data_IF_299080438304
#
_entry.id   IF_299080438304
#
_cell.length_a   1.000
_cell.length_b   1.000
_cell.length_c   1.000
_cell.angle_alpha   90.00
_cell.angle_beta   90.00
_cell.angle_gamma   90.00
#
_symmetry.space_group_name_H-M   'P 1'
#
loop_
_entity.id
_entity.type
_entity.pdbx_description
1 polymer ?
#
# COMPACT_ATOMS: atom_id res chain seq x y z
N UNK A 1 8.60 11.73 32.63
CA UNK A 1 9.87 11.85 31.80
C UNK A 1 9.90 10.73 30.59
N UNK A 2 9.71 10.91 29.66
CA UNK A 2 9.63 9.75 28.57
C UNK A 2 10.88 8.87 28.35
N UNK A 3 10.93 7.75 28.79
CA UNK A 3 12.61 7.07 28.16
C UNK A 3 12.36 6.98 26.69
N UNK A 4 13.07 7.90 25.90
CA UNK A 4 13.21 7.91 24.28
C UNK A 4 14.42 7.13 24.06
N UNK A 5 14.18 5.45 24.53
CA UNK A 5 15.71 5.07 24.01
C UNK A 5 15.65 5.56 22.10
N UNK A 6 16.93 5.80 21.92
CA UNK A 6 17.26 6.40 20.45
C UNK A 6 17.45 4.52 19.59
N UNK A 7 16.83 4.72 18.64
CA UNK A 7 17.33 3.26 17.73
C UNK A 7 18.90 3.38 17.77
N UNK A 8 19.39 1.84 18.10
CA UNK A 8 21.13 1.88 17.71
C UNK A 8 21.13 1.06 16.83
N UNK A 9 20.45 0.80 15.96
CA UNK A 9 20.46 0.20 14.74
C UNK A 9 21.31 0.79 13.80
N UNK A 10 22.47 0.28 13.07
CA UNK A 10 22.94 0.80 12.02
C UNK A 10 22.20 1.77 10.50
N UNK A 11 21.93 2.54 10.38
CA UNK A 11 21.06 2.85 9.51
C UNK A 11 19.99 3.17 9.68
N UNK A 12 19.84 3.49 11.42
CA UNK A 12 18.45 3.92 11.86
C UNK A 12 18.30 5.74 11.79
N UNK A 13 16.55 5.77 11.28
CA UNK A 13 16.58 7.51 11.16
C UNK A 13 16.65 8.13 12.50
N UNK A 14 17.43 9.23 13.03
CA UNK A 14 17.28 9.76 14.24
C UNK A 14 16.58 11.54 14.53
N UNK A 15 16.37 11.44 13.30
CA UNK A 15 15.73 12.77 13.02
C UNK A 15 16.12 13.27 11.38
N UNK A 16 15.26 14.74 11.33
CA UNK A 16 15.54 15.59 9.76
C UNK A 16 16.31 16.67 10.09
N UNK A 17 16.79 17.05 9.16
CA UNK A 17 17.89 18.23 8.92
C UNK A 17 16.66 19.41 8.09
N UNK A 18 16.83 20.63 8.66
CA UNK A 18 15.92 21.37 8.55
C UNK A 18 15.67 21.79 6.71
N UNK A 19 16.44 21.33 5.88
CA UNK A 19 16.09 20.85 4.51
C UNK A 19 15.25 19.53 4.33
N UNK A 20 14.73 18.85 5.30
CA UNK A 20 13.97 17.53 5.37
C UNK A 20 14.52 16.08 4.82
N UNK A 21 16.24 16.61 4.63
CA UNK A 21 16.97 14.54 4.30
C UNK A 21 16.92 14.15 6.14
N UNK A 22 16.35 12.97 5.82
CA UNK A 22 16.88 12.24 7.57
C UNK A 22 18.32 12.31 7.44
N UNK A 23 18.19 11.88 8.65
CA UNK A 23 19.80 12.00 9.38
C UNK A 23 19.89 9.96 10.04
N UNK A 24 20.24 9.89 9.17
CA UNK A 24 20.88 8.44 9.56
C UNK A 24 22.01 8.01 10.62
N UNK A 25 21.89 7.09 11.29
CA UNK A 25 22.89 6.20 12.25
C UNK A 25 24.56 5.79 11.56
N UNK A 26 25.47 6.05 11.06
CA UNK A 26 26.54 5.80 10.33
C UNK A 26 27.29 4.51 11.81
N UNK A 27 27.06 3.32 11.68
CA UNK A 27 28.09 2.49 12.04
C UNK A 27 29.50 2.59 11.77
N UNK A 28 30.12 3.62 12.31
CA UNK A 28 31.80 3.33 11.80
C UNK A 28 32.51 3.62 13.16
N UNK A 29 33.43 2.63 13.54
CA UNK A 29 34.38 2.76 14.44
C UNK A 29 35.80 3.39 14.80
N UNK A 30 36.36 4.21 15.54
CA UNK A 30 37.14 4.87 16.30
C UNK A 30 37.92 5.73 15.48
N UNK A 31 38.39 7.07 15.45
CA UNK A 31 38.89 7.62 14.88
C UNK A 31 40.78 7.57 14.70
N UNK A 32 41.31 8.11 13.59
CA UNK A 32 42.16 9.29 13.80
C UNK A 32 42.60 9.32 12.51
N UNK A 33 42.61 10.79 11.87
CA UNK A 33 43.06 11.05 10.27
C UNK A 33 42.22 12.20 9.50
N UNK A 34 43.50 13.44 10.31
CA UNK A 34 43.40 14.59 9.68
C UNK A 34 43.74 14.63 7.81
N UNK A 35 42.88 15.23 6.72
CA UNK A 35 43.31 15.22 5.76
C UNK A 35 42.32 15.54 4.59
N UNK A 36 42.24 17.06 3.84
CA UNK A 36 41.90 17.10 2.56
C UNK A 36 41.83 16.27 1.76
N UNK A 37 41.24 16.62 0.77
CA UNK A 37 41.22 16.03 -0.85
C UNK A 37 40.48 14.71 -1.33
N UNK A 38 38.94 15.48 -2.31
CA UNK A 38 39.23 15.51 -3.68
C UNK A 38 39.17 14.31 -4.16
N UNK A 39 38.70 13.74 -5.46
CA UNK A 39 38.44 12.28 -6.52
C UNK A 39 38.67 11.52 -6.77
N UNK A 40 37.63 11.02 -7.20
CA UNK A 40 38.30 10.14 -8.22
C UNK A 40 37.46 8.45 -7.91
N UNK A 41 36.08 8.32 -8.97
CA UNK A 41 35.81 7.08 -9.05
C UNK A 41 35.97 6.67 -10.48
N UNK A 42 36.29 5.46 -10.47
CA UNK A 42 36.31 4.65 -11.93
C UNK A 42 36.82 3.28 -12.15
N UNK A 43 36.29 2.30 -11.77
CA UNK A 43 36.07 1.12 -12.68
C UNK A 43 37.54 0.16 -12.66
N UNK A 44 37.54 -0.91 -12.46
CA UNK A 44 36.90 -1.93 -12.63
C UNK A 44 37.40 -3.48 -11.90
N UNK A 45 36.50 -4.38 -12.01
CA UNK A 45 37.09 -5.82 -11.44
C UNK A 45 37.83 -6.51 -12.37
N UNK A 46 38.50 -8.11 -12.10
CA UNK A 46 38.13 -9.15 -12.89
C UNK A 46 37.83 -9.82 -11.96
N UNK A 47 36.76 -10.60 -11.96
CA UNK A 47 36.63 -12.25 -11.74
C UNK A 47 37.67 -13.03 -12.74
N UNK A 48 37.58 -14.12 -12.42
CA UNK A 48 38.17 -15.13 -13.29
C UNK A 48 38.19 -16.71 -12.94
N UNK A 49 37.22 -17.21 -12.34
CA UNK A 49 37.49 -18.68 -12.08
C UNK A 49 37.32 -19.51 -12.90
N UNK A 50 37.65 -21.00 -13.74
CA UNK A 50 37.97 -22.12 -14.44
C UNK A 50 38.78 -22.83 -14.23
N UNK A 51 38.25 -24.54 -14.08
CA UNK A 51 39.08 -25.84 -14.37
C UNK A 51 38.94 -26.59 -13.99
N UNK A 52 37.74 -27.46 -14.25
CA UNK A 52 37.86 -28.87 -14.24
C UNK A 52 38.61 -29.48 -15.21
N UNK A 53 38.53 -31.11 -15.29
CA UNK A 53 38.69 -32.44 -15.01
C UNK A 53 39.64 -32.82 -15.68
N UNK A 54 40.39 -34.18 -15.05
CA UNK A 54 40.84 -35.86 -15.68
C UNK A 54 42.00 -36.44 -14.90
N UNK A 55 41.39 -37.52 -13.84
CA UNK A 55 41.40 -38.60 -14.44
C UNK A 55 43.01 -38.88 -15.14
N UNK A 56 43.56 -40.28 -14.85
CA UNK A 56 43.21 -41.36 -13.93
C UNK A 56 45.00 -42.06 -13.24
N UNK A 57 44.61 -42.95 -11.93
CA UNK A 57 44.84 -44.71 -11.98
C UNK A 57 45.97 -44.61 -11.09
N UNK A 58 46.25 -45.16 -10.25
CA UNK A 58 45.73 -46.31 -9.79
C UNK A 58 46.25 -46.88 -8.29
N UNK A 59 45.23 -47.19 -7.10
CA UNK A 59 45.25 -48.13 -6.16
C UNK A 59 45.97 -48.48 -5.56
N UNK A 60 46.43 -49.03 -3.96
CA UNK A 60 45.73 -49.78 -3.14
C UNK A 60 46.58 -49.45 -1.75
N UNK A 61 44.96 -49.38 -1.05
CA UNK A 61 44.37 -50.16 -0.03
C UNK A 61 44.68 -49.91 1.55
N UNK A 62 43.30 -50.08 2.06
CA UNK A 62 43.59 -49.75 3.76
C UNK A 62 43.74 -48.40 4.47
N UNK A 63 42.87 -48.13 5.09
CA UNK A 63 41.56 -49.03 5.94
C UNK A 63 42.09 -48.47 7.25
N UNK A 64 41.53 -46.81 7.77
CA UNK A 64 41.25 -46.86 8.66
C UNK A 64 41.73 -47.11 10.02
N UNK A 65 42.77 -46.28 10.82
CA UNK A 65 42.89 -46.20 12.05
C UNK A 65 42.33 -45.16 13.00
N UNK A 66 41.00 -45.88 13.43
CA UNK A 66 40.18 -44.93 14.34
C UNK A 66 40.82 -45.53 15.63
N UNK A 67 41.49 -44.10 16.30
CA UNK A 67 42.23 -44.43 17.86
C UNK A 67 41.65 -44.87 19.17
N UNK A 68 41.54 -45.84 19.56
CA UNK A 68 41.35 -46.07 21.30
C UNK A 68 40.48 -46.95 21.43
N UNK A 69 40.07 -48.04 21.08
CA UNK A 69 39.45 -49.44 21.72
C UNK A 69 40.65 -50.36 22.21
N UNK A 70 41.02 -50.27 23.20
CA UNK A 70 42.10 -51.14 24.18
C UNK A 70 41.28 -52.05 24.41
N UNK A 71 41.23 -53.41 22.94
CA UNK A 71 40.91 -54.49 23.54
C UNK A 71 41.50 -55.32 24.40
N UNK A 72 41.03 -55.93 25.73
CA UNK A 72 41.83 -56.48 26.16
C UNK A 72 41.78 -57.95 25.73
N UNK A 73 43.52 -58.21 26.15
CA UNK A 73 44.15 -59.33 25.87
C UNK A 73 43.06 -60.18 26.70
N UNK A 74 42.54 -61.25 25.16
CA UNK A 74 42.01 -62.36 25.41
C UNK A 74 42.57 -63.82 25.58
N UNK A 75 44.02 -63.66 25.46
CA UNK A 75 44.56 -64.91 25.32
C UNK A 75 45.51 -65.47 26.76
N UNK A 76 45.02 -64.58 27.63
CA UNK A 76 45.03 -65.21 28.94
C UNK A 76 44.60 -65.83 30.18
N UNK A 77 43.32 -66.16 29.31
CA UNK A 77 42.11 -66.61 30.40
C UNK A 77 41.70 -68.34 29.56
N UNK A 78 42.32 -68.62 28.63
CA UNK A 78 42.01 -70.14 27.54
C UNK A 78 42.89 -71.11 28.51
N UNK A 79 42.14 -71.74 29.30
CA UNK A 79 42.96 -73.24 29.53
C UNK A 79 42.95 -74.22 28.37
N UNK A 80 43.76 -74.50 27.21
CA UNK A 80 43.36 -75.37 26.52
C UNK A 80 43.20 -76.75 26.56
N UNK A 81 43.50 -76.97 28.14
CA UNK A 81 43.45 -78.69 28.55
C UNK A 81 41.93 -79.24 29.65
N UNK A 82 40.78 -77.92 29.22
CA UNK A 82 39.49 -78.32 29.69
C UNK A 82 38.76 -79.27 28.76
N UNK A 83 38.35 -80.34 28.81
CA UNK A 83 37.24 -80.53 27.59
C UNK A 83 36.51 -79.87 27.41
N UNK A 84 35.80 -79.73 26.00
CA UNK A 84 34.65 -78.89 25.15
C UNK A 84 34.16 -80.25 24.82
N UNK A 85 32.67 -80.19 25.49
CA UNK A 85 31.47 -80.74 25.34
C UNK A 85 31.03 -80.23 24.08
N UNK A 86 30.97 -80.95 23.23
CA UNK A 86 30.56 -80.25 21.47
C UNK A 86 29.04 -80.25 21.35
N UNK A 87 28.13 -81.36 22.25
CA UNK A 87 26.63 -80.88 22.43
C UNK A 87 26.15 -79.98 23.46
N UNK A 88 27.32 -79.07 23.37
CA UNK A 88 26.75 -77.99 24.42
C UNK A 88 26.02 -77.00 24.26
N UNK A 89 24.83 -77.12 24.61
CA UNK A 89 23.74 -76.12 24.04
C UNK A 89 23.39 -75.24 24.78
N UNK A 90 23.74 -75.37 26.23
CA UNK A 90 22.99 -74.33 27.34
C UNK A 90 24.50 -73.44 27.59
N UNK A 91 24.63 -72.15 27.91
CA UNK A 91 25.45 -71.67 28.74
C UNK A 91 26.37 -72.19 29.75
N UNK A 92 25.63 -72.82 31.00
CA UNK A 92 25.94 -73.46 31.85
C UNK A 92 26.61 -74.94 31.43
N UNK A 93 26.44 -75.59 30.25
CA UNK A 93 27.38 -76.60 29.64
C UNK A 93 28.72 -76.20 29.17
N UNK A 94 28.90 -74.90 29.02
CA UNK A 94 30.25 -74.76 28.46
C UNK A 94 31.03 -74.64 29.79
N UNK A 95 32.60 -74.68 29.53
CA UNK A 95 33.56 -74.73 30.07
C UNK A 95 33.57 -73.22 31.25
N UNK A 96 34.46 -73.25 32.41
CA UNK A 96 34.38 -72.11 33.20
C UNK A 96 34.70 -70.46 31.96
N UNK A 97 35.74 -70.81 31.53
CA UNK A 97 36.16 -69.19 30.74
C UNK A 97 34.94 -69.10 29.69
N UNK A 98 34.54 -70.60 28.93
CA UNK A 98 33.41 -69.90 27.84
C UNK A 98 32.03 -69.29 28.40
N UNK A 99 31.53 -69.53 30.12
CA UNK A 99 30.89 -69.07 30.69
C UNK A 99 30.86 -67.61 30.73
N UNK A 100 32.88 -67.39 31.31
CA UNK A 100 32.47 -66.38 31.49
C UNK A 100 32.75 -65.23 30.38
N UNK A 101 33.24 -65.96 29.49
CA UNK A 101 33.39 -64.94 27.75
C UNK A 101 31.81 -64.27 27.45
N UNK A 102 30.86 -65.67 27.98
CA UNK A 102 29.72 -64.86 27.35
C UNK A 102 28.55 -64.51 28.32
N UNK A 103 29.53 -64.05 29.30
CA UNK A 103 29.18 -62.72 30.72
C UNK A 103 29.42 -61.62 30.36
N UNK A 104 31.04 -61.35 29.89
CA UNK A 104 31.54 -60.60 29.64
C UNK A 104 31.03 -59.77 28.38
N UNK A 105 30.59 -60.31 27.35
CA UNK A 105 30.28 -60.21 25.74
C UNK A 105 28.82 -59.99 26.41
N UNK A 106 28.11 -60.48 27.03
CA UNK A 106 26.52 -59.42 27.53
C UNK A 106 27.02 -58.33 28.59
N UNK A 107 27.73 -57.72 29.41
CA UNK A 107 28.18 -57.09 29.66
C UNK A 107 28.49 -55.55 28.87
N UNK A 108 29.41 -55.78 28.08
CA UNK A 108 29.68 -55.19 26.96
C UNK A 108 28.76 -54.92 25.84
N UNK A 109 27.54 -55.83 25.49
CA UNK A 109 26.70 -55.41 25.03
C UNK A 109 25.50 -54.49 25.11
N UNK A 110 25.48 -54.59 26.99
CA UNK A 110 24.74 -53.93 27.77
C UNK A 110 25.06 -52.05 28.04
N UNK A 111 26.74 -52.14 27.87
CA UNK A 111 27.60 -51.06 27.69
C UNK A 111 27.17 -50.09 26.70
N UNK A 112 27.51 -50.56 25.43
CA UNK A 112 26.89 -50.19 24.19
C UNK A 112 25.39 -49.97 24.27
N UNK A 113 24.71 -50.38 24.45
CA UNK A 113 23.15 -50.13 24.43
C UNK A 113 23.31 -48.77 25.78
N UNK A 114 23.72 -48.74 26.61
CA UNK A 114 23.66 -47.39 27.31
C UNK A 114 24.44 -46.05 26.92
N UNK A 115 25.56 -46.97 26.19
CA UNK A 115 26.17 -45.51 25.51
C UNK A 115 25.47 -44.90 24.32
N UNK A 116 24.70 -45.92 23.66
CA UNK A 116 23.55 -45.50 22.74
C UNK A 116 22.67 -44.79 23.14
N UNK A 117 21.64 -44.83 24.10
CA UNK A 117 21.00 -44.37 24.70
C UNK A 117 21.43 -43.18 24.94
N UNK A 118 21.78 -42.72 25.47
CA UNK A 118 23.29 -41.39 26.28
C UNK A 118 23.38 -40.59 24.89
N UNK A 119 24.04 -40.92 24.06
CA UNK A 119 23.98 -40.33 22.90
C UNK A 119 22.89 -39.89 22.20
N UNK A 120 22.02 -40.81 21.97
CA UNK A 120 20.65 -40.23 21.41
C UNK A 120 20.10 -39.20 22.05
N UNK A 121 20.19 -39.33 23.25
CA UNK A 121 19.36 -38.51 24.92
C UNK A 121 20.21 -37.00 24.09
N UNK A 122 21.48 -37.29 24.38
CA UNK A 122 22.43 -36.23 24.56
C UNK A 122 22.14 -35.47 22.73
N UNK A 123 22.02 -36.10 21.85
CA UNK A 123 21.82 -35.34 20.40
C UNK A 123 20.28 -35.18 20.14
N UNK A 124 19.30 -35.61 20.76
CA UNK A 124 17.86 -34.67 20.99
C UNK A 124 17.90 -33.65 21.74
N UNK A 125 18.51 -33.73 22.84
CA UNK A 125 18.57 -32.61 23.67
C UNK A 125 19.60 -31.35 22.98
N UNK A 126 21.16 -31.51 22.39
CA UNK A 126 21.09 -30.34 21.27
C UNK A 126 20.38 -30.25 20.24
N UNK A 127 19.62 -30.98 19.61
CA UNK A 127 18.67 -30.73 18.56
C UNK A 127 17.42 -29.58 19.24
N UNK A 128 16.69 -29.74 20.16
CA UNK A 128 16.67 -28.98 21.03
C UNK A 128 17.03 -27.43 21.76
N UNK A 129 18.11 -27.89 22.02
CA UNK A 129 19.18 -26.52 22.79
C UNK A 129 19.26 -25.54 21.20
N UNK A 130 19.58 -26.46 20.18
CA UNK A 130 19.67 -25.56 18.78
C UNK A 130 18.89 -24.19 18.59
N UNK A 131 17.63 -24.51 19.06
CA UNK A 131 16.60 -23.12 19.19
C UNK A 131 15.65 -23.14 17.55
N UNK A 132 14.65 -23.08 17.76
CA UNK A 132 14.23 -23.01 15.53
C UNK A 132 15.28 -22.28 15.03
N UNK A 133 15.29 -23.19 13.69
CA UNK A 133 15.71 -22.68 12.72
C UNK A 133 16.25 -21.59 12.16
N UNK A 134 16.92 -20.86 11.44
CA UNK A 134 17.47 -19.74 11.12
C UNK A 134 15.89 -19.09 10.49
N UNK A 135 15.65 -20.58 8.81
CA UNK A 135 14.22 -20.26 8.45
C UNK A 135 13.07 -19.85 9.21
N UNK A 136 12.80 -20.80 10.49
CA UNK A 136 11.72 -20.89 11.41
C UNK A 136 11.69 -19.04 11.86
N UNK A 137 12.99 -18.84 12.59
CA UNK A 137 12.62 -17.73 13.25
C UNK A 137 12.26 -16.25 12.25
N UNK A 138 13.15 -16.70 10.63
CA UNK A 138 12.78 -15.41 9.80
C UNK A 138 11.19 -15.50 9.47
N UNK A 139 10.97 -16.35 9.43
CA UNK A 139 9.86 -16.66 9.14
C UNK A 139 7.99 -16.21 10.43
N UNK A 140 8.61 -16.78 11.56
CA UNK A 140 8.09 -16.33 12.56
C UNK A 140 8.23 -14.45 12.70
N UNK A 141 9.47 -13.61 12.72
CA UNK A 141 9.97 -12.53 12.21
C UNK A 141 8.52 -11.67 11.37
N UNK A 142 8.94 -12.31 10.24
CA UNK A 142 7.95 -11.60 9.18
C UNK A 142 6.48 -11.82 9.62
N UNK A 143 6.01 -12.95 10.45
CA UNK A 143 4.65 -12.99 10.38
C UNK A 143 4.47 -12.40 11.55
N UNK A 144 5.38 -12.05 13.06
CA UNK A 144 5.00 -10.99 13.78
C UNK A 144 5.13 -9.41 13.18
N UNK A 145 6.12 -9.38 12.62
CA UNK A 145 5.83 -7.89 11.95
C UNK A 145 4.73 -7.32 11.22
N UNK A 146 3.98 -8.52 10.46
CA UNK A 146 2.97 -8.41 9.80
C UNK A 146 1.94 -8.29 10.64
N UNK A 147 1.75 -8.93 11.62
CA UNK A 147 0.94 -9.08 12.50
C UNK A 147 0.38 -7.66 13.60
N UNK A 148 2.21 -6.96 13.71
CA UNK A 148 2.32 -5.82 13.85
C UNK A 148 1.61 -4.64 13.58
N UNK A 149 2.06 -4.66 11.93
CA UNK A 149 1.63 -3.79 10.81
C UNK A 149 -0.04 -3.82 10.79
N UNK A 150 -0.69 -4.84 10.85
CA UNK A 150 -2.11 -4.95 11.08
C UNK A 150 -2.88 -4.85 11.89
N UNK A 151 -2.21 -4.50 13.38
CA UNK A 151 -2.79 -4.03 14.44
C UNK A 151 -2.69 -2.51 14.34
N UNK A 152 -1.70 -1.89 13.94
CA UNK A 152 -0.90 -0.67 13.65
C UNK A 152 -2.35 0.32 12.95
N UNK A 153 -2.30 -0.40 11.66
CA UNK A 153 -3.18 -0.08 10.95
C UNK A 153 -4.67 -0.40 11.19
N UNK A 154 -5.17 -1.28 12.19
CA UNK A 154 -6.32 -1.14 12.30
C UNK A 154 -7.03 -2.73 11.76
N UNK A 155 -6.35 -3.07 10.64
CA UNK A 155 -6.76 -4.04 10.01
C UNK A 155 -6.54 -5.24 10.74
N UNK A 156 -6.66 -5.66 11.98
CA UNK A 156 -6.43 -7.00 12.44
C UNK A 156 -6.81 -6.25 14.19
N UNK A 157 -7.87 -6.65 14.43
CA UNK A 157 -8.75 -6.35 15.91
C UNK A 157 -8.38 -7.41 16.62
N UNK A 158 -7.91 -8.08 17.93
CA UNK A 158 -7.87 -8.69 18.82
C UNK A 158 -9.04 -9.88 19.03
N UNK A 159 -10.11 -9.61 18.45
CA UNK A 159 -11.06 -10.68 18.39
C UNK A 159 -11.40 -11.61 16.90
N UNK A 160 -10.50 -10.61 16.00
CA UNK A 160 -10.34 -11.16 14.46
C UNK A 160 -8.79 -11.85 14.04
N UNK A 161 -8.52 -13.06 14.73
CA UNK A 161 -7.37 -13.58 14.26
C UNK A 161 -7.57 -14.43 12.86
N UNK A 162 -7.69 -14.03 12.03
CA UNK A 162 -7.63 -13.75 10.81
C UNK A 162 -6.06 -13.12 10.60
N UNK A 163 -5.46 -14.33 10.59
CA UNK A 163 -4.17 -13.81 10.40
C UNK A 163 -3.85 -13.49 9.08
N UNK A 164 -4.03 -12.29 8.31
CA UNK A 164 -3.84 -11.93 7.11
C UNK A 164 -2.11 -12.42 6.51
N UNK A 165 -2.51 -13.00 5.58
CA UNK A 165 -0.91 -13.01 5.16
C UNK A 165 -0.07 -11.87 4.49
N UNK A 166 1.25 -11.52 5.22
CA UNK A 166 1.69 -10.41 4.68
C UNK A 166 1.42 -9.85 3.38
N UNK A 167 1.25 -10.79 2.26
CA UNK A 167 0.22 -10.56 1.07
C UNK A 167 -0.80 -9.99 0.52
N UNK A 168 -1.65 -10.32 1.46
CA UNK A 168 -3.02 -10.05 1.55
C UNK A 168 -3.09 -8.58 2.13
N UNK A 169 -2.32 -8.42 3.03
CA UNK A 169 -1.89 -7.22 3.64
C UNK A 169 -1.51 -5.63 2.61
N UNK A 170 -0.47 -6.30 1.39
CA UNK A 170 -0.10 -5.23 0.71
C UNK A 170 -1.34 -5.50 -0.79
N UNK A 171 -1.93 -6.42 -0.74
CA UNK A 171 -2.81 -6.33 -1.64
C UNK A 171 -4.30 -5.16 -1.60
N UNK A 172 -4.43 -5.37 -0.10
CA UNK A 172 -5.90 -4.77 0.36
C UNK A 172 -5.11 -3.17 0.98
N UNK A 173 -4.10 -2.62 1.18
CA UNK A 173 -3.51 -1.43 1.21
C UNK A 173 -2.84 -0.59 0.15
N UNK A 174 -2.63 -1.45 -0.63
CA UNK A 174 -2.96 -1.14 -2.47
C UNK A 174 -3.91 -0.89 -3.01
N UNK A 175 -5.24 -1.43 -2.91
CA UNK A 175 -6.42 -1.14 -3.24
C UNK A 175 -7.03 -0.07 -2.93
N UNK A 176 -6.74 -0.18 -1.78
CA UNK A 176 -7.45 1.48 -0.77
C UNK A 176 -6.68 2.37 -0.85
N UNK A 177 -5.09 2.45 -1.30
CA UNK A 177 -4.59 3.36 -1.87
C UNK A 177 -5.39 4.11 -3.09
N UNK A 178 -5.41 2.89 -3.70
CA UNK A 178 -5.49 3.26 -5.30
C UNK A 178 -7.17 3.74 -5.48
N UNK A 179 -8.30 3.18 -4.38
CA UNK A 179 -9.55 3.39 -4.61
C UNK A 179 -9.54 5.34 -3.81
N UNK A 180 -9.09 5.26 -3.08
CA UNK A 180 -8.45 6.56 -2.16
C UNK A 180 -8.40 8.02 -3.52
N UNK A 181 -7.18 7.56 -4.14
CA UNK A 181 -6.21 8.32 -5.39
C UNK A 181 -7.56 8.65 -6.10
N UNK A 182 -8.26 7.60 -6.53
CA UNK A 182 -8.75 7.82 -7.76
C UNK A 182 -10.53 8.85 -6.92
N UNK A 183 -10.65 8.84 -6.08
CA UNK A 183 -11.37 9.26 -4.92
C UNK A 183 -11.54 10.94 -4.99
N UNK A 184 -9.94 10.58 -4.48
CA UNK A 184 -9.43 12.26 -4.79
C UNK A 184 -9.48 13.04 -5.71
N UNK A 185 -8.93 12.23 -7.16
CA UNK A 185 -9.33 13.32 -8.29
C UNK A 185 -10.48 12.91 -8.86
N UNK A 186 -11.54 12.38 -8.58
CA UNK A 186 -12.88 12.73 -8.73
C UNK A 186 -13.40 14.11 -7.77
N UNK A 187 -12.97 14.14 -6.66
CA UNK A 187 -13.55 15.10 -5.76
C UNK A 187 -12.97 16.03 -6.22
N UNK A 188 -11.29 16.67 -6.56
CA UNK A 188 -10.68 17.71 -7.38
C UNK A 188 -11.15 18.22 -8.50
N UNK A 189 -12.19 16.97 -9.41
CA UNK A 189 -12.26 17.58 -10.47
C UNK A 189 -13.55 17.68 -10.44
N UNK A 190 -14.65 17.76 -9.38
CA UNK A 190 -15.48 17.92 -8.75
C UNK A 190 -15.52 19.51 -8.50
N UNK A 191 -15.00 19.69 -7.43
CA UNK A 191 -14.27 20.89 -7.21
C UNK A 191 -14.40 21.90 -8.00
N UNK A 192 -12.95 21.92 -8.96
CA UNK A 192 -12.35 22.59 -10.15
C UNK A 192 -13.84 23.18 -11.41
N UNK A 193 -14.64 21.93 -11.43
CA UNK A 193 -16.24 22.75 -12.11
C UNK A 193 -17.14 23.17 -11.16
N UNK A 194 -17.06 23.10 -10.25
CA UNK A 194 -17.74 23.76 -9.29
C UNK A 194 -17.38 25.50 -9.04
N UNK A 195 -15.95 25.52 -9.18
CA UNK A 195 -15.52 26.74 -8.94
C UNK A 195 -15.80 27.69 -10.28
N UNK A 196 -15.22 26.92 -11.68
CA UNK A 196 -15.17 27.09 -12.63
C UNK A 196 -16.25 28.16 -12.90
N UNK A 197 -17.92 26.99 -13.07
CA UNK A 197 -19.56 27.45 -13.04
C UNK A 197 -19.36 28.71 -12.18
N UNK A 198 -19.35 28.49 -10.80
CA UNK A 198 -19.39 29.48 -10.21
C UNK A 198 -19.01 30.82 -10.58
N UNK A 199 -17.49 30.78 -11.46
CA UNK A 199 -16.67 31.87 -11.72
C UNK A 199 -17.23 32.57 -12.82
N UNK A 200 -18.07 31.88 -13.80
CA UNK A 200 -19.07 31.76 -15.53
C UNK A 200 -20.35 32.53 -14.60
N UNK A 201 -20.39 32.29 -13.90
CA UNK A 201 -22.15 32.80 -12.94
C UNK A 201 -21.46 34.05 -12.69
N UNK A 202 -20.84 34.32 -11.93
CA UNK A 202 -20.45 36.01 -11.52
C UNK A 202 -19.58 36.76 -12.09
N UNK A 203 -18.73 36.40 -13.66
CA UNK A 203 -18.22 36.71 -14.53
C UNK A 203 -19.38 36.93 -16.07
N UNK A 204 -20.35 36.08 -16.00
CA UNK A 204 -21.05 36.02 -17.02
C UNK A 204 -22.16 37.28 -16.85
N UNK A 205 -22.39 37.27 -15.64
CA UNK A 205 -23.82 38.63 -14.47
C UNK A 205 -23.36 39.36 -14.80
N UNK A 206 -22.07 39.91 -14.50
CA UNK A 206 -21.15 41.05 -14.53
C UNK A 206 -21.15 41.35 -16.14
N UNK A 207 -20.92 40.88 -17.26
CA UNK A 207 -20.74 41.20 -18.84
C UNK A 207 -21.94 41.45 -19.17
N UNK A 208 -23.01 40.67 -18.94
CA UNK A 208 -24.09 40.83 -19.32
C UNK A 208 -24.70 39.68 -20.12
N UNK A 209 -23.95 38.77 -20.22
CA UNK A 209 -23.90 37.05 -20.27
C UNK A 209 -25.06 36.67 -19.85
N UNK A 210 -25.56 35.86 -20.19
CA UNK A 210 -26.43 34.47 -19.80
C UNK A 210 -25.58 33.37 -19.46
N UNK A 211 -25.08 33.28 -18.48
CA UNK A 211 -24.05 31.94 -17.88
C UNK A 211 -24.66 30.50 -17.88
N UNK A 212 -25.75 30.46 -17.73
CA UNK A 212 -26.74 28.86 -18.29
C UNK A 212 -26.56 28.48 -19.76
N UNK A 213 -27.10 29.52 -20.64
CA UNK A 213 -26.79 29.41 -22.00
C UNK A 213 -25.16 29.04 -21.96
N UNK A 214 -23.99 29.98 -21.64
CA UNK A 214 -22.69 29.83 -22.12
C UNK A 214 -22.38 28.08 -21.27
N UNK A 215 -22.80 27.54 -20.19
CA UNK A 215 -22.65 26.29 -19.22
C UNK A 215 -23.17 25.40 -20.44
N UNK A 216 -24.42 25.43 -21.60
CA UNK A 216 -24.93 24.88 -22.08
C UNK A 216 -24.02 24.33 -23.61
N UNK A 217 -23.44 25.32 -23.54
CA UNK A 217 -22.52 25.68 -25.07
C UNK A 217 -21.02 24.43 -24.61
N UNK A 218 -20.95 23.17 -25.31
CA UNK A 218 -20.34 22.04 -25.79
C UNK A 218 -18.68 23.39 -25.81
N UNK A 219 -18.60 23.65 -26.65
CA UNK A 219 -17.83 24.50 -27.26
C UNK A 219 -17.06 26.06 -26.30
N UNK A 220 -17.97 26.49 -25.39
CA UNK A 220 -17.50 27.25 -24.51
C UNK A 220 -16.41 26.00 -23.70
N UNK A 221 -17.88 25.38 -22.89
CA UNK A 221 -16.80 24.60 -21.98
C UNK A 221 -15.33 23.84 -21.74
N UNK A 222 -15.37 23.72 -23.56
CA UNK A 222 -14.14 23.19 -23.90
C UNK A 222 -12.96 24.26 -23.86
N UNK A 223 -13.57 25.16 -24.15
CA UNK A 223 -12.11 26.45 -23.94
C UNK A 223 -11.69 26.65 -22.03
N UNK A 224 -13.01 26.64 -21.61
CA UNK A 224 -12.48 26.76 -20.24
C UNK A 224 -11.76 25.75 -18.97
N UNK A 225 -12.28 24.20 -20.14
CA UNK A 225 -11.88 23.27 -19.23
C UNK A 225 -10.04 22.94 -18.89
N UNK A 226 -9.12 23.89 -20.04
CA UNK A 226 -7.92 23.53 -19.03
C UNK A 226 -7.69 24.68 -18.19
N UNK A 227 -8.83 25.50 -17.97
CA UNK A 227 -8.36 26.32 -17.10
C UNK A 227 -8.56 26.41 -15.73
N UNK A 228 -7.15 26.98 -15.21
CA UNK A 228 -7.15 26.19 -13.33
C UNK A 228 -7.69 27.54 -12.55
N UNK A 229 -8.94 27.35 -12.07
CA UNK A 229 -9.43 28.36 -10.91
C UNK A 229 -8.74 28.86 -9.85
N UNK A 230 -7.39 28.17 -9.11
CA UNK A 230 -6.67 29.12 -8.43
C UNK A 230 -5.61 29.40 -9.29
N UNK A 231 -5.43 29.90 -10.41
CA UNK A 231 -4.52 31.06 -11.12
C UNK A 231 -4.65 32.70 -11.22
N UNK A 232 -3.51 32.96 -11.04
CA UNK A 232 -3.39 34.38 -10.25
C UNK A 232 -4.12 35.05 -11.27
N UNK A 233 -4.03 34.88 -12.93
CA UNK A 233 -4.72 35.32 -14.16
C UNK A 233 -5.85 35.04 -14.50
N UNK A 234 -6.36 33.67 -13.85
CA UNK A 234 -7.57 32.74 -14.41
C UNK A 234 -9.01 34.10 -14.25
N UNK A 235 -9.34 34.88 -13.57
CA UNK A 235 -10.08 35.93 -13.91
C UNK A 235 -10.64 36.36 -15.26
N UNK A 236 -8.96 36.78 -15.55
CA UNK A 236 -8.79 37.66 -16.90
C UNK A 236 -8.68 36.97 -17.75
N UNK A 237 -8.41 35.49 -17.80
CA UNK A 237 -8.63 34.76 -19.02
C UNK A 237 -9.87 34.32 -19.20
N UNK A 238 -10.58 33.52 -18.37
CA UNK A 238 -12.11 33.69 -18.01
C UNK A 238 -12.97 34.76 -18.78
N UNK A 239 -12.60 35.76 -18.67
CA UNK A 239 -13.15 36.83 -18.97
C UNK A 239 -13.46 37.13 -20.69
N UNK A 240 -11.87 37.17 -20.73
CA UNK A 240 -11.45 37.25 -22.00
C UNK A 240 -12.08 35.74 -23.29
N UNK A 241 -12.52 34.69 -23.16
CA UNK A 241 -12.97 33.71 -23.20
C UNK A 241 -15.04 33.79 -23.72
N UNK A 242 -15.44 34.61 -22.17
CA UNK A 242 -17.17 34.65 -21.94
C UNK A 242 -17.21 35.86 -23.01
N UNK A 243 -16.06 37.02 -23.72
CA UNK A 243 -16.34 38.14 -24.49
C UNK A 243 -16.07 37.85 -26.05
N UNK A 244 -15.07 36.84 -26.13
CA UNK A 244 -14.92 36.36 -27.09
C UNK A 244 -16.50 35.17 -27.82
N UNK A 245 -17.21 34.99 -26.78
CA UNK A 245 -18.24 33.92 -26.87
C UNK A 245 -19.11 34.78 -27.15
N UNK A 246 -19.48 36.02 -26.37
CA UNK A 246 -20.59 37.02 -26.56
C UNK A 246 -20.48 37.85 -27.99
N UNK A 247 -18.85 37.96 -28.77
CA UNK A 247 -18.99 38.19 -29.84
C UNK A 247 -19.13 37.24 -30.98
N UNK A 248 -18.39 36.51 -31.04
CA UNK A 248 -18.84 34.64 -32.10
C UNK A 248 -20.22 34.64 -31.85
N UNK A 249 -21.28 35.10 -30.58
CA UNK A 249 -22.35 33.74 -30.36
C UNK A 249 -23.36 35.30 -29.73
N UNK A 250 -24.15 36.27 -30.30
CA UNK A 250 -25.33 37.14 -29.65
C UNK A 250 -26.08 36.72 -28.47
N UNK A 251 -26.31 35.33 -29.13
CA UNK A 251 -27.10 34.46 -28.42
C UNK A 251 -26.64 34.09 -27.16
N UNK A 252 -25.66 34.04 -26.29
CA UNK A 252 -25.12 34.50 -24.59
C UNK A 252 -25.14 35.72 -24.19
N UNK A 253 -26.23 36.42 -24.65
CA UNK A 253 -26.49 37.59 -24.09
C UNK A 253 -28.04 37.41 -23.26
N UNK A 254 -27.52 38.08 -21.92
CA UNK A 254 -28.60 38.37 -20.95
C UNK A 254 -29.86 38.72 -21.68
N UNK A 255 -30.88 38.50 -21.77
CA UNK A 255 -32.33 38.20 -22.31
C UNK A 255 -32.50 38.44 -24.20
N UNK A 256 -31.61 37.85 -24.46
CA UNK A 256 -32.04 37.15 -26.07
C UNK A 256 -32.74 36.04 -26.06
N UNK A 257 -32.79 35.31 -25.45
CA UNK A 257 -34.09 34.44 -25.12
C UNK A 257 -35.33 35.12 -24.59
N UNK A 258 -35.55 36.34 -23.91
CA UNK A 258 -36.50 36.91 -23.72
C UNK A 258 -37.01 37.77 -24.54
N UNK A 259 -37.81 37.33 -26.11
CA UNK A 259 -38.92 37.86 -26.56
C UNK A 259 -39.55 38.11 -25.57
N UNK A 260 -40.64 39.58 -25.89
CA UNK A 260 -41.17 40.35 -25.05
C UNK A 260 -42.41 39.01 -24.37
N UNK A 261 -42.43 38.32 -22.70
CA UNK A 261 -43.22 37.67 -22.24
C UNK A 261 -44.46 37.65 -23.23
N UNK A 262 -45.26 36.67 -23.97
CA UNK A 262 -46.11 36.29 -24.46
C UNK A 262 -47.25 37.38 -23.55
N UNK A 263 -47.52 38.25 -23.92
CA UNK A 263 -48.48 39.07 -23.04
C UNK A 263 -49.78 37.93 -22.98
N UNK A 264 -49.66 37.23 -21.81
CA UNK A 264 -51.15 36.52 -20.97
C UNK A 264 -52.10 37.50 -20.62
N UNK A 265 -52.29 38.56 -21.48
CA UNK A 265 -53.74 39.03 -21.97
C UNK A 265 -54.76 38.16 -22.88
N UNK A 266 -54.94 37.26 -22.44
CA UNK A 266 -56.60 36.95 -23.25
C UNK A 266 -56.96 37.56 -23.23
N UNK A 267 -57.10 37.90 -24.59
CA UNK A 267 -58.18 38.51 -25.25
C UNK A 267 -59.29 38.38 -24.67
N UNK A 268 -60.31 38.80 -23.75
CA UNK A 268 -61.28 38.74 -22.97
C UNK A 268 -62.48 40.03 -23.67
N UNK A 269 -62.79 39.04 -25.16
CA UNK A 269 -63.76 38.91 -25.86
C UNK A 269 -65.28 38.83 -25.41
N UNK A 270 -65.10 39.10 -24.28
CA UNK A 270 -66.78 39.10 -23.36
C UNK A 270 -68.04 39.41 -23.83
N UNK A 271 -68.37 38.99 -24.25
CA UNK A 271 -69.87 38.67 -24.82
C UNK A 271 -70.16 39.78 -26.10
N UNK A 272 -71.73 39.16 -26.21
CA UNK A 272 -72.48 40.46 -27.16
C UNK A 272 -73.60 41.35 -26.29
N UNK A 273 -71.87 42.81 -25.73
CA UNK A 273 -72.48 43.17 -25.17
C UNK A 273 -71.97 44.56 -24.75
N UNK A 274 -70.29 44.13 -25.68
CA UNK A 274 -69.49 45.64 -25.26
C UNK A 274 -69.91 46.64 -26.55
N UNK A 275 -70.07 48.04 -26.44
CA UNK A 275 -70.39 48.96 -27.27
C UNK A 275 -68.87 49.16 -27.89
N UNK A 276 -68.94 49.81 -28.93
CA UNK A 276 -67.29 49.59 -30.05
C UNK A 276 -66.57 50.68 -29.14
N UNK A 277 -65.10 50.95 -28.95
CA UNK A 277 -64.38 51.27 -28.12
C UNK A 277 -64.32 53.10 -29.22
N UNK A 278 -65.12 53.69 -29.55
CA UNK A 278 -65.40 55.08 -29.79
C UNK A 278 -66.75 55.81 -30.29
N UNK A 279 -67.73 55.80 -28.74
CA UNK A 279 -68.93 56.20 -28.76
C UNK A 279 -68.86 56.40 -27.28
N UNK A 280 -67.74 56.78 -26.71
CA UNK A 280 -68.10 57.75 -25.13
C UNK A 280 -68.00 58.84 -25.75
N UNK A 281 -68.69 59.68 -25.16
CA UNK A 281 -68.88 61.47 -25.35
C UNK A 281 -67.66 61.64 -24.43
N UNK A 282 -66.83 62.33 -25.20
CA UNK A 282 -65.89 62.89 -24.18
C UNK A 282 -65.72 64.18 -23.59
N UNK A 283 -65.22 64.38 -22.65
CA UNK A 283 -65.11 65.46 -21.74
C UNK A 283 -65.71 66.74 -22.31
N UNK A 284 -65.39 67.21 -22.95
CA UNK A 284 -66.27 68.41 -24.23
C UNK A 284 -67.77 68.13 -24.68
N UNK A 285 -67.82 66.69 -25.00
CA UNK A 285 -69.55 66.58 -25.37
C UNK A 285 -70.23 67.09 -24.15
N UNK A 286 -69.93 65.89 -23.07
CA UNK A 286 -70.55 66.46 -21.75
C UNK A 286 -70.70 68.64 -21.01
N UNK A 287 -69.47 68.66 -21.62
CA UNK A 287 -69.74 70.48 -21.29
C UNK A 287 -70.17 70.83 -22.54
N UNK A 288 -70.57 70.28 -23.67
CA UNK A 288 -71.47 71.71 -24.66
C UNK A 288 -73.26 70.52 -24.36
N UNK A 289 -73.09 69.44 -23.90
CA UNK A 289 -74.41 68.95 -23.76
C UNK A 289 -75.09 69.61 -22.17
N UNK A 290 -74.90 70.10 -21.21
CA UNK A 290 -74.66 71.04 -20.00
C UNK A 290 -74.85 72.79 -20.88
N UNK A 291 -74.26 72.95 -21.58
CA UNK A 291 -74.54 74.63 -21.76
C UNK A 291 -75.78 74.18 -23.17
N UNK A 292 -76.23 73.12 -23.52
CA UNK A 292 -77.47 73.18 -24.44
C UNK A 292 -78.64 73.13 -23.62
N UNK A 293 -78.38 72.16 -22.76
CA UNK A 293 -79.28 71.85 -21.29
C UNK A 293 -79.97 73.51 -20.87
N UNK A 294 -78.92 74.39 -20.76
CA UNK A 294 -79.51 75.40 -19.86
C UNK A 294 -79.59 76.70 -20.54
N UNK A 295 -79.87 76.19 -22.21
CA UNK A 295 -80.11 77.41 -23.27
C UNK A 295 -81.43 76.86 -23.71
N UNK A 296 -82.42 76.16 -23.22
CA UNK A 296 -83.94 75.97 -23.56
C UNK A 296 -84.24 76.26 -21.93
N UNK A 297 -84.93 77.65 -21.57
CA UNK A 297 -85.85 77.78 -21.24
C UNK A 297 -87.47 78.01 -22.50
N UNK A 298 -88.24 77.34 -21.95
CA UNK A 298 -89.62 77.40 -22.76
C UNK A 298 -90.20 78.34 -23.35
#
# INVERSE_FOLDING_TARGET
MSDHKLPTTPGAIIGYRKSGRPIRLIAGGNGEGDGTGSGGAGSGSPSGSEGQPQEDGAQQGGGTTAAGVTQPDRSSWINPDEPIDPDAIKVDQLPSWGQKLFRDLRKEAADYRSKLADATKAADDAAKAKGPSPEEITAQVQADFAAQIGKALGLVTDEQDTKLTPEQVIEQLTGERDTTAKERDEEKGRHRRALVELAVHRAGSKMGADPDALLDSRSFVKKIRDLDPDAEDFVTALGDIIQLALDDNPKYKAGSLAGPPPRSGGEFAGGPGGRPSGSEPTIDDFRKRRAAAKQKPS
#
